data_IF_459390523086
#
_entry.id   IF_459390523086
#
_cell.length_a   1.000
_cell.length_b   1.000
_cell.length_c   1.000
_cell.angle_alpha   90.00
_cell.angle_beta   90.00
_cell.angle_gamma   90.00
#
_symmetry.space_group_name_H-M   'P 1'
#
loop_
_entity.id
_entity.type
_entity.pdbx_description
1 polymer ?
#
# COMPACT_ATOMS: atom_id res chain seq x y z
N UNK A 1 -20.34 17.67 -4.43
CA UNK A 1 -19.94 17.84 -2.87
C UNK A 1 -18.82 18.38 -2.57
N UNK A 2 -18.81 19.33 -2.05
CA UNK A 2 -17.75 19.82 -1.59
C UNK A 2 -16.77 18.91 -0.36
N UNK A 3 -15.36 18.26 -0.84
CA UNK A 3 -14.71 17.49 0.30
C UNK A 3 -14.42 19.21 1.38
N UNK A 4 -14.78 19.07 2.27
CA UNK A 4 -14.56 19.66 3.56
C UNK A 4 -13.09 19.37 4.10
N UNK A 5 -12.80 20.13 3.84
CA UNK A 5 -10.81 20.33 4.29
C UNK A 5 -11.01 20.41 5.71
N UNK A 6 -10.96 18.99 6.51
CA UNK A 6 -10.78 18.92 7.94
C UNK A 6 -9.72 18.08 8.42
N UNK A 7 -8.73 18.38 8.62
CA UNK A 7 -7.33 17.91 8.52
C UNK A 7 -7.49 16.29 9.42
N UNK A 8 -8.35 15.75 10.14
CA UNK A 8 -7.95 14.49 11.36
C UNK A 8 -9.47 13.84 10.65
N UNK A 9 -9.95 13.58 9.28
CA UNK A 9 -11.08 12.92 8.62
C UNK A 9 -9.93 12.18 8.14
N UNK A 10 -8.90 12.39 7.30
CA UNK A 10 -8.57 12.01 6.37
C UNK A 10 -7.75 10.27 6.03
N UNK A 11 -7.36 9.82 7.61
CA UNK A 11 -6.75 8.88 7.61
C UNK A 11 -7.33 7.50 8.54
N UNK A 12 -7.88 6.55 8.24
CA UNK A 12 -7.73 5.40 8.99
C UNK A 12 -6.64 4.20 9.11
N UNK A 13 -6.17 4.30 10.62
CA UNK A 13 -4.60 3.29 10.57
C UNK A 13 -5.11 2.23 11.57
N UNK A 14 -4.58 0.94 11.17
CA UNK A 14 -5.08 -0.28 12.02
C UNK A 14 -3.60 -1.50 11.89
N UNK A 15 -3.62 -1.44 13.10
CA UNK A 15 -1.76 -2.83 13.05
C UNK A 15 -2.48 -4.08 12.88
N UNK A 16 -1.89 -4.76 11.90
CA UNK A 16 -2.27 -6.33 11.68
C UNK A 16 -1.76 -7.17 12.24
N UNK A 17 -1.96 -7.87 13.01
CA UNK A 17 -1.38 -9.11 13.91
C UNK A 17 -0.82 -9.95 13.01
N UNK A 18 -1.43 -10.58 11.81
CA UNK A 18 -0.96 -11.54 11.18
C UNK A 18 0.24 -11.57 10.08
N UNK A 19 0.58 -10.05 9.91
CA UNK A 19 1.72 -9.37 8.82
C UNK A 19 2.80 -11.02 9.51
N UNK A 20 3.44 -10.91 10.04
CA UNK A 20 5.09 -11.15 10.12
C UNK A 20 4.71 -12.45 9.59
N UNK A 21 3.42 -13.52 10.14
CA UNK A 21 3.30 -14.67 9.65
C UNK A 21 2.84 -15.03 8.15
N UNK A 22 2.43 -13.94 7.58
CA UNK A 22 2.51 -14.02 5.92
C UNK A 22 3.72 -13.45 5.23
N UNK A 23 4.37 -12.33 6.04
CA UNK A 23 5.67 -12.40 5.53
C UNK A 23 7.00 -13.66 5.00
N UNK A 24 7.04 -13.82 6.88
CA UNK A 24 7.40 -15.09 6.79
C UNK A 24 7.19 -16.28 5.68
N UNK A 25 5.77 -16.36 5.35
CA UNK A 25 5.53 -17.30 4.54
C UNK A 25 6.01 -17.29 3.05
N UNK A 26 5.86 -15.93 2.64
CA UNK A 26 5.54 -15.52 1.19
C UNK A 26 7.12 -14.52 0.82
N UNK A 27 8.36 -14.13 2.00
CA UNK A 27 9.16 -13.34 1.46
C UNK A 27 9.82 -14.16 0.44
N UNK A 28 10.60 -15.03 0.16
CA UNK A 28 11.54 -15.90 -0.20
C UNK A 28 11.00 -15.83 -1.86
N UNK A 29 9.37 -16.32 -2.26
CA UNK A 29 8.90 -15.95 -3.24
C UNK A 29 8.90 -14.60 -4.20
N UNK A 30 8.77 -13.70 -3.16
CA UNK A 30 8.99 -12.32 -3.04
C UNK A 30 10.71 -11.94 -3.69
N UNK A 31 10.99 -12.41 -3.25
CA UNK A 31 12.89 -12.09 -3.59
C UNK A 31 13.14 -12.81 -4.86
N UNK A 32 12.75 -14.37 -5.06
CA UNK A 32 12.86 -14.52 -6.87
C UNK A 32 12.06 -14.09 -7.38
N UNK A 33 11.15 -13.21 -6.99
CA UNK A 33 10.41 -12.07 -8.30
C UNK A 33 10.97 -11.37 -8.43
N UNK A 34 11.26 -10.80 -7.56
CA UNK A 34 12.57 -9.57 -7.66
C UNK A 34 13.77 -9.86 -8.82
N UNK A 35 14.39 -11.31 -8.12
CA UNK A 35 15.77 -11.44 -9.10
C UNK A 35 15.34 -11.80 -10.43
N UNK A 36 14.23 -12.06 -10.49
CA UNK A 36 13.90 -12.60 -12.18
C UNK A 36 13.29 -11.24 -12.96
N UNK A 37 12.57 -10.29 -12.44
CA UNK A 37 12.17 -9.23 -12.86
C UNK A 37 12.55 -7.81 -11.99
N UNK A 38 13.87 -7.47 -11.89
CA UNK A 38 14.25 -6.53 -11.22
C UNK A 38 13.60 -4.94 -11.39
N UNK A 39 13.21 -4.91 -12.36
CA UNK A 39 12.63 -3.65 -12.90
C UNK A 39 11.42 -3.58 -13.45
N UNK A 40 10.44 -4.84 -12.99
CA UNK A 40 9.52 -4.99 -13.12
C UNK A 40 8.27 -3.53 -12.39
N UNK A 41 7.93 -3.09 -12.88
CA UNK A 41 6.45 -1.95 -12.98
C UNK A 41 5.91 -1.80 -13.76
N UNK A 42 4.58 -0.91 -13.48
CA UNK A 42 3.56 -0.39 -14.29
C UNK A 42 3.27 0.83 -14.14
N UNK A 43 3.92 1.67 -13.57
CA UNK A 43 3.85 3.41 -14.15
C UNK A 43 5.50 3.66 -13.66
N UNK A 44 5.40 4.86 -13.13
CA UNK A 44 6.60 5.81 -13.09
C UNK A 44 6.75 5.23 -11.44
N UNK A 45 7.95 4.35 -11.56
CA UNK A 45 8.85 4.07 -9.70
C UNK A 45 9.95 3.36 -10.83
N UNK A 46 10.77 3.26 -9.82
CA UNK A 46 11.93 2.14 -9.77
C UNK A 46 12.00 0.67 -8.80
N UNK A 47 10.96 0.37 -8.19
CA UNK A 47 10.67 -0.24 -7.08
C UNK A 47 9.96 -1.48 -8.03
N UNK A 48 10.30 -2.85 -7.88
CA UNK A 48 9.44 -3.72 -7.96
C UNK A 48 8.50 -3.66 -7.29
N UNK A 49 7.37 -4.21 -8.78
CA UNK A 49 5.83 -4.10 -8.22
C UNK A 49 5.42 -5.38 -9.02
N UNK A 50 4.26 -6.15 -8.41
CA UNK A 50 3.46 -7.12 -8.87
C UNK A 50 2.07 -7.18 -8.20
N UNK A 51 1.13 -7.34 -9.10
CA UNK A 51 -0.11 -7.19 -9.45
C UNK A 51 -0.49 -9.13 -8.94
N UNK A 52 -1.58 -8.97 -8.76
CA UNK A 52 -2.51 -10.16 -8.53
C UNK A 52 -2.87 -11.02 -9.31
N UNK A 53 -2.88 -10.26 -11.07
CA UNK A 53 -3.76 -10.78 -12.38
C UNK A 53 -2.04 -10.99 -12.88
N UNK A 54 -0.76 -10.86 -12.67
CA UNK A 54 0.58 -11.23 -12.82
C UNK A 54 0.54 -12.84 -13.31
N UNK A 55 0.94 -13.27 -14.51
CA UNK A 55 0.86 -14.54 -14.88
C UNK A 55 2.29 -14.90 -14.91
N UNK A 56 3.07 -14.83 -15.13
CA UNK A 56 4.79 -14.79 -15.11
C UNK A 56 5.24 -14.98 -13.84
N UNK A 57 5.35 -14.72 -13.02
CA UNK A 57 5.43 -14.76 -11.35
C UNK A 57 5.25 -15.61 -10.51
N UNK A 58 6.14 -16.24 -9.68
CA UNK A 58 5.67 -17.11 -8.37
C UNK A 58 4.33 -16.64 -7.88
N UNK A 59 3.13 -17.05 -7.39
CA UNK A 59 1.82 -16.87 -7.22
C UNK A 59 2.20 -16.44 -5.24
N UNK A 60 2.25 -15.17 -5.26
CA UNK A 60 2.35 -14.88 -3.74
C UNK A 60 0.62 -14.34 -3.13
N UNK A 61 0.33 -15.35 -2.09
CA UNK A 61 -1.35 -15.49 -1.48
C UNK A 61 -1.71 -14.73 -1.07
N UNK A 62 -2.51 -13.72 -2.56
CA UNK A 62 -3.55 -12.44 -2.95
C UNK A 62 -4.47 -12.81 -2.25
N UNK A 63 -5.00 -14.03 -2.52
CA UNK A 63 -6.35 -14.25 -2.07
C UNK A 63 -6.66 -14.75 -0.45
N UNK A 64 -5.21 -14.88 0.10
CA UNK A 64 -5.46 -14.67 1.27
C UNK A 64 -5.39 -13.37 2.04
N UNK A 65 -4.73 -12.06 1.49
CA UNK A 65 -4.86 -10.93 1.57
C UNK A 65 -5.86 -10.16 0.93
N UNK A 66 -6.90 -10.72 0.28
CA UNK A 66 -8.28 -10.48 -0.28
C UNK A 66 -9.12 -10.57 1.15
N UNK A 67 -8.89 -11.86 1.57
CA UNK A 67 -9.73 -12.20 2.44
C UNK A 67 -9.51 -11.69 3.52
N UNK A 68 -8.48 -11.05 4.17
CA UNK A 68 -8.34 -10.41 4.92
C UNK A 68 -8.02 -9.03 5.32
N UNK A 69 -8.56 -8.30 3.86
CA UNK A 69 -8.74 -6.73 3.48
C UNK A 69 -10.04 -6.89 3.68
N UNK A 70 -10.86 -7.81 2.85
CA UNK A 70 -12.48 -7.32 2.86
C UNK A 70 -13.13 -7.38 4.40
N UNK A 71 -12.28 -7.78 5.35
CA UNK A 71 -13.16 -7.58 6.57
C UNK A 71 -12.86 -6.28 7.30
N UNK A 72 -11.73 -5.86 6.75
CA UNK A 72 -11.39 -4.15 7.48
C UNK A 72 -11.86 -3.16 6.46
N UNK A 73 -12.19 -3.67 5.35
CA UNK A 73 -12.40 -2.90 4.21
C UNK A 73 -14.04 -2.21 4.45
N UNK A 74 -15.07 -3.33 5.31
CA UNK A 74 -16.59 -2.79 5.95
C UNK A 74 -16.03 -1.64 6.69
N UNK A 75 -15.30 -1.99 7.87
CA UNK A 75 -15.20 -0.77 8.93
C UNK A 75 -14.72 0.82 8.33
N UNK A 76 -14.15 0.50 7.37
CA UNK A 76 -13.46 2.03 6.30
C UNK A 76 -14.54 2.40 5.54
N UNK A 77 -15.52 1.78 4.68
CA UNK A 77 -16.52 1.90 3.96
C UNK A 77 -17.44 2.52 5.04
N UNK A 78 -17.72 1.96 6.02
CA UNK A 78 -18.54 2.41 7.42
C UNK A 78 -18.06 4.28 7.29
N UNK A 79 -17.07 4.08 7.82
CA UNK A 79 -16.09 5.14 8.34
C UNK A 79 -16.46 6.53 7.24
N UNK A 80 -15.87 6.11 6.02
CA UNK A 80 -16.03 7.19 5.04
C UNK A 80 -17.59 7.38 4.22
N UNK A 81 -18.67 6.68 4.72
CA UNK A 81 -20.00 6.74 4.05
C UNK A 81 -20.21 6.25 2.75
N UNK A 82 -18.83 5.04 2.10
CA UNK A 82 -19.20 4.11 1.48
C UNK A 82 -20.46 3.13 0.78
N UNK A 83 -20.97 3.36 0.84
CA UNK A 83 -22.19 2.49 0.95
C UNK A 83 -22.31 1.55 -0.31
N UNK A 84 -21.74 1.82 -1.72
CA UNK A 84 -21.04 0.17 -2.97
C UNK A 84 -20.17 0.37 -3.04
N UNK A 85 -18.92 -0.24 -3.21
CA UNK A 85 -17.79 -0.50 -3.12
C UNK A 85 -17.31 -1.43 -3.84
N UNK A 86 -16.29 -1.53 -4.87
CA UNK A 86 -15.23 -2.96 -5.63
C UNK A 86 -13.84 -2.60 -4.56
N UNK A 87 -13.24 -3.72 -4.20
CA UNK A 87 -11.62 -3.37 -3.93
C UNK A 87 -11.45 -4.08 -4.92
N UNK A 88 -10.38 -3.21 -5.79
CA UNK A 88 -9.43 -3.40 -6.63
C UNK A 88 -8.29 -4.41 -6.64
N UNK A 89 -7.33 -4.58 -7.79
CA UNK A 89 -6.60 -5.49 -7.49
C UNK A 89 -5.53 -4.96 -6.31
N UNK A 90 -5.06 -5.87 -5.81
CA UNK A 90 -4.10 -5.94 -4.82
C UNK A 90 -2.89 -6.44 -5.50
N UNK A 91 -1.59 -5.56 -5.27
CA UNK A 91 -0.54 -5.37 -5.47
C UNK A 91 0.82 -5.31 -4.63
N UNK A 92 1.85 -5.32 -4.46
CA UNK A 92 3.33 -5.20 -3.48
C UNK A 92 3.75 -4.71 -4.26
N UNK A 93 4.59 -3.53 -3.60
CA UNK A 93 5.88 -3.09 -4.19
C UNK A 93 7.12 -3.46 -3.44
N UNK A 94 7.83 -3.84 -3.57
CA UNK A 94 9.33 -4.43 -3.11
C UNK A 94 10.53 -3.15 -3.79
N UNK A 95 11.21 -2.48 -2.50
CA UNK A 95 11.99 -1.89 -2.63
C UNK A 95 13.40 -2.10 -1.85
N UNK A 96 14.73 -2.39 -2.72
CA UNK A 96 15.73 -2.20 -2.27
C UNK A 96 16.38 -1.47 -2.47
N UNK A 97 17.24 -1.12 -2.07
CA UNK A 97 18.21 0.71 -1.93
C UNK A 97 18.31 0.84 -3.23
N UNK A 98 18.28 2.74 -2.75
CA UNK A 98 18.14 3.48 -4.30
C UNK A 98 16.47 3.34 -4.97
N UNK A 99 15.53 2.27 -4.57
CA UNK A 99 14.68 1.99 -5.14
C UNK A 99 12.87 3.35 -4.35
N UNK A 100 12.20 3.96 -5.16
CA UNK A 100 11.57 5.13 -4.70
C UNK A 100 9.95 4.91 -5.71
N UNK A 101 8.89 5.52 -5.15
CA UNK A 101 8.14 5.88 -5.97
C UNK A 101 7.89 7.58 -5.88
N UNK A 102 7.58 7.65 -7.33
CA UNK A 102 7.29 8.99 -7.57
C UNK A 102 6.20 9.87 -7.28
N UNK A 103 6.01 11.03 -6.50
CA UNK A 103 4.43 11.30 -6.83
C UNK A 103 3.70 11.17 -7.36
N UNK A 104 2.49 10.51 -7.01
CA UNK A 104 0.81 10.27 -7.35
C UNK A 104 -0.12 9.95 -6.81
N UNK A 105 -1.19 9.77 -7.60
CA UNK A 105 -2.49 9.60 -6.92
C UNK A 105 -2.85 8.62 -7.83
N UNK A 106 -4.33 7.33 -6.71
CA UNK A 106 -4.69 6.83 -7.56
C UNK A 106 -6.00 7.07 -7.93
N UNK A 107 -6.24 6.74 -9.41
CA UNK A 107 -7.66 6.49 -10.04
C UNK A 107 -9.11 6.50 -9.09
N UNK A 108 -10.19 6.97 -9.10
CA UNK A 108 -11.11 6.43 -8.34
C UNK A 108 -11.60 7.55 -7.38
N UNK A 109 -13.06 7.79 -8.29
CA UNK A 109 -13.59 9.55 -7.80
C UNK A 109 -14.11 8.83 -6.75
N UNK A 110 -13.51 9.44 -5.76
CA UNK A 110 -14.08 9.57 -4.26
C UNK A 110 -13.46 8.32 -3.36
N UNK A 111 -12.68 7.54 -3.85
CA UNK A 111 -12.20 6.09 -3.23
C UNK A 111 -10.80 6.43 -2.05
N UNK A 112 -10.86 5.05 -1.74
CA UNK A 112 -10.01 5.03 -0.50
C UNK A 112 -8.70 4.45 -0.96
N UNK A 113 -7.63 4.62 -0.93
CA UNK A 113 -6.16 3.78 -1.31
C UNK A 113 -6.02 3.37 0.26
N UNK A 114 -5.26 2.08 0.19
CA UNK A 114 -4.88 1.61 1.17
C UNK A 114 -3.60 0.75 1.13
N UNK A 115 -2.56 1.46 2.12
CA UNK A 115 -0.90 0.91 2.06
C UNK A 115 -1.04 0.11 3.45
N UNK A 116 -0.23 -1.24 3.26
CA UNK A 116 -0.03 -2.42 3.92
C UNK A 116 1.33 -2.33 4.33
N UNK A 117 2.29 -2.11 5.17
CA UNK A 117 3.63 -2.01 5.34
C UNK A 117 3.84 -3.51 6.00
N UNK A 118 4.28 -4.47 5.33
CA UNK A 118 4.55 -5.52 5.64
C UNK A 118 6.03 -6.43 6.18
N UNK A 119 7.11 -5.46 5.53
CA UNK A 119 8.07 -5.44 5.99
C UNK A 119 8.51 -3.80 6.27
N UNK A 120 8.66 -3.25 7.33
CA UNK A 120 8.95 -1.95 7.67
C UNK A 120 9.82 -1.98 8.84
N UNK A 121 10.92 -1.06 9.14
CA UNK A 121 11.71 -0.96 10.11
C UNK A 121 11.49 0.88 10.06
N UNK A 122 10.88 1.44 11.45
CA UNK A 122 10.92 2.78 11.27
C UNK A 122 12.25 3.33 11.40
N UNK A 123 12.92 2.83 11.66
CA UNK A 123 14.13 3.58 12.38
C UNK A 123 14.92 3.58 10.62
N UNK A 124 14.79 2.89 9.96
CA UNK A 124 15.58 2.72 8.83
C UNK A 124 14.86 3.47 7.88
N UNK A 125 13.85 2.52 7.69
CA UNK A 125 12.38 3.21 6.26
C UNK A 125 12.03 4.37 6.46
N UNK A 126 11.60 5.43 5.42
CA UNK A 126 10.93 6.17 5.54
C UNK A 126 9.22 5.60 4.50
N UNK A 127 7.95 6.11 5.46
CA UNK A 127 6.66 5.70 5.26
C UNK A 127 6.38 6.61 3.79
N UNK A 128 5.08 6.60 3.57
CA UNK A 128 4.32 7.00 2.43
C UNK A 128 4.48 8.14 2.99
N UNK A 129 5.11 9.58 2.21
CA UNK A 129 4.87 11.14 2.51
C UNK A 129 3.79 11.64 1.42
N UNK A 130 2.80 12.52 1.76
CA UNK A 130 2.03 13.44 1.38
C UNK A 130 1.89 14.92 1.23
N UNK A 131 2.27 15.05 -0.09
CA UNK A 131 2.45 16.61 -0.83
C UNK A 131 1.91 17.59 0.16
N UNK A 132 0.54 17.84 0.33
CA UNK A 132 0.31 18.71 1.21
C UNK A 132 0.51 18.68 2.72
N UNK A 133 1.60 20.02 2.99
CA UNK A 133 2.04 19.91 3.85
C UNK A 133 1.55 20.25 5.16
N UNK A 134 0.25 20.38 5.36
CA UNK A 134 -0.62 20.65 6.44
C UNK A 134 -1.20 19.19 7.15
N UNK A 135 -1.17 18.25 6.39
CA UNK A 135 -1.09 16.74 6.09
C UNK A 135 0.06 15.95 6.83
N UNK A 136 -0.05 15.69 8.22
CA UNK A 136 0.95 15.17 9.03
C UNK A 136 0.61 13.46 8.46
N UNK A 137 1.74 12.79 8.28
CA UNK A 137 1.53 11.33 8.27
C UNK A 137 1.75 10.84 9.54
N UNK A 138 1.10 9.88 9.70
CA UNK A 138 0.88 8.92 11.29
C UNK A 138 1.92 8.77 11.06
N UNK A 139 2.80 7.93 12.67
CA UNK A 139 3.69 7.50 12.50
C UNK A 139 3.27 5.71 12.44
N UNK A 140 4.12 5.19 11.54
CA UNK A 140 4.30 4.08 10.83
C UNK A 140 4.92 2.90 11.66
N UNK A 141 4.91 1.70 11.80
CA UNK A 141 5.47 0.65 12.26
C UNK A 141 5.23 -0.90 11.07
N UNK A 142 5.84 -1.56 11.44
CA UNK A 142 5.23 -3.06 10.40
C UNK A 142 3.98 -3.15 10.98
N UNK A 143 3.22 -3.72 9.82
CA UNK A 143 2.00 -4.44 10.02
C UNK A 143 0.86 -3.31 10.14
N UNK A 144 1.22 -2.21 10.13
CA UNK A 144 0.40 -0.97 10.29
C UNK A 144 -0.16 -1.18 8.82
N UNK A 145 -1.76 -0.81 8.36
CA UNK A 145 -2.18 -0.38 7.05
C UNK A 145 -2.96 0.67 7.45
N UNK A 146 -2.76 1.43 6.27
CA UNK A 146 -2.95 3.04 6.80
C UNK A 146 -3.99 3.41 5.15
N UNK A 147 -5.19 3.98 5.33
CA UNK A 147 -5.88 4.23 4.55
C UNK A 147 -6.43 5.88 4.37
N UNK A 148 -6.21 5.99 3.06
CA UNK A 148 -5.97 7.70 2.57
C UNK A 148 -7.50 8.06 1.65
N UNK A 149 -7.43 9.23 0.87
CA UNK A 149 -8.26 9.39 -0.52
C UNK A 149 -7.47 9.35 -1.50
N UNK A 150 -8.25 8.31 -2.17
CA UNK A 150 -7.33 8.39 -3.26
C UNK A 150 -6.70 9.14 -4.48
N UNK A 151 -7.11 10.45 -4.52
CA UNK A 151 -6.74 11.42 -5.18
C UNK A 151 -5.76 12.46 -4.37
N UNK A 152 -4.92 11.76 -3.14
CA UNK A 152 -4.61 12.65 -2.25
C UNK A 152 -2.83 12.50 -2.58
N UNK A 153 -1.97 12.99 -3.82
CA UNK A 153 -0.85 13.40 -3.95
C UNK A 153 0.28 13.03 -3.00
N UNK A 154 0.73 11.36 -3.32
CA UNK A 154 1.69 11.19 -1.98
C UNK A 154 3.09 10.23 -3.08
N UNK A 155 3.63 10.52 -2.36
CA UNK A 155 5.02 9.72 -3.44
C UNK A 155 6.10 8.70 -1.54
N UNK A 156 6.73 7.72 -2.16
CA UNK A 156 7.77 7.22 -1.14
C UNK A 156 9.28 7.15 -1.35
N UNK A 157 9.79 8.29 -0.55
CA UNK A 157 10.94 8.36 -0.84
C UNK A 157 11.85 7.34 -1.19
N UNK A 158 13.18 6.93 -1.79
CA UNK A 158 14.02 6.56 -1.61
C UNK A 158 14.43 5.77 -0.54
N UNK A 159 14.88 4.32 -0.76
CA UNK A 159 14.97 3.25 0.51
C UNK A 159 16.26 3.96 0.75
N UNK A 160 17.20 4.48 1.44
CA UNK A 160 18.81 4.63 1.23
C UNK A 160 18.78 3.12 2.13
N UNK A 161 18.69 2.37 2.56
CA UNK A 161 19.54 1.49 3.67
C UNK A 161 19.54 0.18 2.90
N UNK A 162 20.11 -0.85 3.18
CA UNK A 162 19.90 -2.37 2.63
C UNK A 162 19.50 -3.39 2.76
N UNK A 163 18.57 -2.86 3.96
CA UNK A 163 17.53 -3.73 4.69
C UNK A 163 16.18 -3.30 3.72
N UNK A 164 15.54 -4.31 2.90
CA UNK A 164 14.41 -4.20 1.95
C UNK A 164 12.98 -3.66 2.48
N UNK A 165 12.49 -2.86 1.85
CA UNK A 165 10.97 -2.67 2.17
C UNK A 165 9.52 -2.96 1.12
N UNK A 166 8.76 -4.24 1.87
CA UNK A 166 7.59 -4.74 1.37
C UNK A 166 6.29 -3.50 1.64
N UNK A 167 5.73 -3.30 1.18
CA UNK A 167 4.22 -2.81 1.29
C UNK A 167 3.08 -3.61 0.31
N UNK A 168 1.80 -4.02 0.61
CA UNK A 168 1.06 -4.14 -0.45
C UNK A 168 0.20 -2.95 -0.31
N UNK A 169 -0.57 -2.75 -1.21
CA UNK A 169 -1.71 -1.47 -1.70
C UNK A 169 -2.96 -2.19 -2.27
N UNK A 170 -3.97 -1.59 -2.47
CA UNK A 170 -5.24 -1.74 -3.21
C UNK A 170 -6.23 -0.54 -2.66
N UNK A 171 -6.88 -0.54 -3.67
CA UNK A 171 -7.68 0.84 -3.65
C UNK A 171 -9.38 0.10 -3.21
N UNK A 172 -10.15 0.89 -2.87
CA UNK A 172 -11.84 0.97 -2.65
C UNK A 172 -12.38 2.08 -3.86
N UNK A 173 -12.96 1.56 -4.82
CA UNK A 173 -13.93 2.23 -5.38
C UNK A 173 -15.10 2.09 -5.31
N UNK A 174 -15.76 3.89 -5.21
CA UNK A 174 -17.43 3.68 -5.05
C UNK A 174 -17.60 3.15 -7.05
N UNK A 175 -19.18 2.34 -6.63
CA UNK A 175 -19.84 2.23 -7.71
C UNK A 175 -20.44 3.27 -7.63
#
# INVERSE_FOLDING_TARGET
>A
MSYQSGTNKIFYKKNLSWTNNFVKSNIDKIERNYKKHPTRNRWNCNCHVIHDDDLDVEYINFDYLRKKYEKIVKNVTKKYNIEKYHLSDIWYNYYKKGQYQEVHTHAGNGGVTAVHYLLFNNKEHSHTHFIDKNIKSPKIKQGDILFFPCDLQHYVPENETTVPRLTTAFTITKH
#
